data_IF_027989122060
#
_entry.id   IF_027989122060
#
_cell.length_a   1.000
_cell.length_b   1.000
_cell.length_c   1.000
_cell.angle_alpha   90.00
_cell.angle_beta   90.00
_cell.angle_gamma   90.00
#
_symmetry.space_group_name_H-M   'P 1'
#
loop_
_entity.id
_entity.type
_entity.pdbx_description
1 polymer ?
#
# COMPACT_ATOMS: atom_id res chain seq x y z
N UNK A 1 -11.12 8.69 -26.53
CA UNK A 1 -11.18 7.64 -25.58
C UNK A 1 -10.90 8.08 -24.14
N UNK A 2 -11.37 7.82 -23.55
CA UNK A 2 -11.20 8.32 -21.71
C UNK A 2 -9.67 7.77 -21.65
N UNK A 3 -9.11 9.10 -21.01
CA UNK A 3 -7.54 9.33 -20.29
C UNK A 3 -7.57 8.52 -19.08
N UNK A 4 -7.77 7.04 -18.86
CA UNK A 4 -7.29 6.29 -17.93
C UNK A 4 -5.48 5.93 -17.52
N UNK A 5 -5.11 6.20 -18.41
CA UNK A 5 -3.67 6.33 -18.42
C UNK A 5 -2.96 6.68 -17.33
N UNK A 6 -2.77 6.57 -16.34
CA UNK A 6 -1.77 7.86 -15.22
C UNK A 6 -0.25 7.10 -15.78
N UNK A 7 0.43 7.49 -16.03
CA UNK A 7 2.13 7.36 -16.76
C UNK A 7 2.63 7.38 -14.95
N UNK A 8 3.79 7.12 -14.63
CA UNK A 8 4.71 8.06 -13.02
C UNK A 8 5.35 9.08 -14.07
N UNK A 9 5.34 10.07 -12.98
CA UNK A 9 6.04 11.69 -13.73
C UNK A 9 7.53 11.80 -12.97
N UNK A 10 7.90 10.65 -12.71
CA UNK A 10 9.17 10.91 -12.28
C UNK A 10 9.73 9.46 -11.91
N UNK A 11 11.11 9.03 -12.02
CA UNK A 11 11.48 7.70 -11.63
C UNK A 11 11.83 7.24 -10.53
N UNK A 12 11.98 8.34 -9.35
CA UNK A 12 12.43 8.41 -8.20
C UNK A 12 11.47 9.25 -6.74
N UNK A 13 11.65 8.95 -6.18
CA UNK A 13 10.85 9.98 -4.80
C UNK A 13 9.09 9.54 -5.23
N UNK A 14 8.10 10.38 -4.94
CA UNK A 14 6.62 10.09 -5.06
C UNK A 14 6.87 10.16 -6.71
N UNK A 15 6.03 9.11 -7.41
CA UNK A 15 6.44 9.05 -8.68
C UNK A 15 5.07 8.86 -9.01
N UNK A 16 3.52 8.16 -8.17
CA UNK A 16 2.38 7.97 -8.59
C UNK A 16 2.31 8.97 -7.72
N UNK A 17 0.55 9.81 -8.12
CA UNK A 17 -0.08 10.32 -7.35
C UNK A 17 -1.64 10.41 -7.99
N UNK A 18 -2.63 9.62 -7.17
CA UNK A 18 -3.63 9.59 -8.04
C UNK A 18 -4.57 10.36 -6.66
N UNK A 19 -5.29 10.89 -6.87
CA UNK A 19 -6.60 11.90 -5.68
C UNK A 19 -7.71 11.68 -6.48
N UNK A 20 -8.76 11.84 -5.67
CA UNK A 20 -10.22 11.43 -6.27
C UNK A 20 -10.34 12.93 -7.45
N UNK A 21 -10.09 14.16 -6.78
CA UNK A 21 -10.19 15.44 -7.85
C UNK A 21 -9.63 15.23 -9.02
N UNK A 22 -8.13 14.44 -9.50
CA UNK A 22 -7.69 14.27 -10.58
C UNK A 22 -8.47 13.10 -11.49
N UNK A 23 -8.94 12.42 -10.73
CA UNK A 23 -9.32 11.54 -11.26
C UNK A 23 -11.07 11.31 -11.63
N UNK A 24 -11.00 12.46 -10.89
CA UNK A 24 -12.95 12.37 -11.37
C UNK A 24 -13.66 11.38 -10.89
N UNK A 25 -13.42 11.14 -9.58
CA UNK A 25 -14.11 9.83 -8.48
C UNK A 25 -14.49 10.56 -6.98
N UNK A 26 -15.07 9.85 -6.17
CA UNK A 26 -15.13 10.42 -4.97
C UNK A 26 -14.34 9.68 -3.58
N UNK A 27 -13.68 8.59 -3.81
CA UNK A 27 -13.36 7.50 -2.94
C UNK A 27 -11.57 7.61 -2.76
N UNK A 28 -11.36 6.89 -3.85
CA UNK A 28 -9.44 6.13 -3.73
C UNK A 28 -8.60 7.08 -4.18
N UNK A 29 -7.59 6.83 -3.39
CA UNK A 29 -6.20 7.82 -3.58
C UNK A 29 -4.87 6.69 -3.59
N UNK A 30 -4.46 6.82 -4.62
CA UNK A 30 -3.28 5.99 -4.98
C UNK A 30 -1.97 6.84 -4.85
N UNK A 31 -1.36 6.70 -4.10
CA UNK A 31 0.35 7.42 -4.47
C UNK A 31 1.62 5.94 -3.91
N UNK A 32 2.85 6.20 -5.29
CA UNK A 32 3.95 5.25 -5.17
C UNK A 32 4.81 5.54 -5.08
N UNK A 33 5.60 5.33 -4.00
CA UNK A 33 7.25 6.11 -3.78
C UNK A 33 7.73 4.96 -4.05
N UNK A 34 9.18 5.37 -4.83
CA UNK A 34 10.36 4.72 -4.99
C UNK A 34 11.39 5.41 -3.88
N UNK A 35 12.44 4.84 -3.41
CA UNK A 35 13.01 5.22 -2.48
C UNK A 35 14.09 4.80 -2.64
N UNK A 36 15.76 5.64 -2.36
CA UNK A 36 17.08 4.66 -1.99
C UNK A 36 17.04 4.67 -0.77
N UNK A 37 18.32 3.82 -0.07
CA UNK A 37 18.83 3.67 1.10
C UNK A 37 19.31 5.09 1.71
N UNK A 38 18.44 5.87 2.67
CA UNK A 38 18.55 6.75 3.63
C UNK A 38 17.51 7.88 3.17
N UNK A 39 16.90 7.65 1.99
CA UNK A 39 16.06 8.65 1.66
C UNK A 39 14.76 8.36 2.70
N UNK A 40 13.99 9.59 2.36
CA UNK A 40 12.50 9.35 3.59
C UNK A 40 11.39 10.30 2.90
N UNK A 41 10.55 9.62 2.85
CA UNK A 41 9.02 9.74 2.72
C UNK A 41 8.10 10.16 4.02
N UNK A 42 7.20 11.09 4.12
CA UNK A 42 6.67 11.47 5.07
C UNK A 42 4.81 12.22 4.67
N UNK A 43 4.03 12.04 4.93
CA UNK A 43 2.67 12.39 4.87
C UNK A 43 1.91 12.46 6.22
N UNK A 44 0.68 13.79 6.21
CA UNK A 44 -0.14 13.82 7.42
C UNK A 44 -1.15 13.01 6.24
N UNK A 45 -2.16 11.76 6.91
CA UNK A 45 -3.52 11.52 6.75
C UNK A 45 -4.89 12.31 6.60
N UNK A 46 -4.77 13.05 7.05
CA UNK A 46 -5.98 14.33 6.98
C UNK A 46 -7.19 13.32 7.36
N UNK A 47 -7.87 13.77 6.89
CA UNK A 47 -9.37 13.61 6.57
C UNK A 47 -9.13 11.95 5.87
N UNK A 48 -8.31 11.60 5.46
CA UNK A 48 -8.26 9.93 4.77
C UNK A 48 -7.64 9.19 6.03
N UNK A 49 -8.25 7.68 5.44
CA UNK A 49 -7.73 6.66 5.60
C UNK A 49 -6.53 6.04 5.36
N UNK A 50 -5.50 5.06 5.45
CA UNK A 50 -4.26 4.98 4.62
C UNK A 50 -3.39 3.57 5.00
N UNK A 51 -3.50 3.16 4.13
CA UNK A 51 -2.76 1.58 4.11
C UNK A 51 -1.04 1.87 3.23
N UNK A 52 -0.16 1.99 4.05
CA UNK A 52 0.68 1.64 3.39
C UNK A 52 1.32 -0.18 3.39
N UNK A 53 1.55 0.06 1.58
CA UNK A 53 1.94 -1.37 1.30
C UNK A 53 3.86 -1.48 1.30
N UNK A 54 4.06 -2.09 1.27
CA UNK A 54 5.49 -2.42 1.47
C UNK A 54 5.58 -3.17 -0.06
N UNK A 55 5.72 -2.51 -0.95
CA UNK A 55 5.87 -3.58 -2.27
C UNK A 55 6.58 -4.41 -2.54
N UNK A 56 8.00 -3.99 -2.22
CA UNK A 56 9.61 -4.29 -2.43
C UNK A 56 10.17 -3.39 -1.36
N UNK A 57 11.50 -3.91 -0.89
CA UNK A 57 12.47 -3.62 -0.06
C UNK A 57 11.99 -3.34 1.24
N UNK A 58 12.72 -2.85 2.00
CA UNK A 58 12.75 -2.61 3.59
C UNK A 58 12.63 -0.63 3.93
N UNK A 59 11.89 -0.42 4.58
CA UNK A 59 11.96 0.82 5.84
C UNK A 59 11.41 0.67 7.24
N UNK A 60 12.53 1.72 8.21
CA UNK A 60 12.00 1.90 9.29
C UNK A 60 10.64 3.15 9.30
N UNK A 61 9.67 2.82 9.95
CA UNK A 61 8.53 3.71 9.86
C UNK A 61 8.46 3.77 11.49
N UNK A 62 7.62 5.17 11.45
CA UNK A 62 7.10 5.95 12.36
C UNK A 62 5.89 6.44 12.10
N UNK A 63 4.64 6.13 12.98
CA UNK A 63 3.68 6.69 12.30
C UNK A 63 2.56 6.79 13.42
N UNK A 64 1.56 7.54 13.64
CA UNK A 64 0.86 7.88 14.47
C UNK A 64 1.66 8.13 15.87
N UNK A 65 2.57 8.62 16.03
CA UNK A 65 3.21 9.08 17.40
C UNK A 65 3.64 7.71 17.96
N UNK A 66 4.03 6.87 17.21
CA UNK A 66 4.77 5.52 17.50
C UNK A 66 5.75 4.59 16.82
N UNK A 67 6.56 4.46 16.80
CA UNK A 67 7.54 3.48 16.53
C UNK A 67 7.29 1.98 15.98
N UNK A 68 7.05 1.81 14.27
CA UNK A 68 6.80 0.48 13.81
C UNK A 68 7.84 -0.63 13.48
N UNK A 69 9.33 0.41 13.56
CA UNK A 69 10.49 -0.78 13.47
C UNK A 69 10.34 -0.50 11.87
N UNK A 70 11.37 -1.58 11.30
CA UNK A 70 11.36 -1.95 9.89
C UNK A 70 10.44 -2.73 9.71
N UNK A 71 9.65 -2.72 8.80
CA UNK A 71 8.73 -3.34 7.72
C UNK A 71 9.20 -3.99 6.78
N UNK A 72 9.02 -4.57 5.68
CA UNK A 72 9.37 -5.33 4.22
C UNK A 72 10.41 -6.15 4.57
N UNK A 73 10.09 -7.09 3.59
CA UNK A 73 11.23 -8.66 3.55
C UNK A 73 10.82 -9.08 2.35
N UNK A 74 10.56 -8.51 1.15
CA UNK A 74 10.78 -8.83 0.16
C UNK A 74 11.49 -7.74 -0.71
N UNK A 75 12.52 -8.51 -1.82
CA UNK A 75 13.17 -7.47 -2.70
C UNK A 75 12.81 -6.94 -3.51
N UNK A 76 11.41 -8.22 -4.27
CA UNK A 76 10.96 -8.31 -5.70
C UNK A 76 9.68 -8.97 -5.22
N UNK A 77 8.49 -8.39 -6.18
CA UNK A 77 7.22 -8.38 -5.76
C UNK A 77 7.45 -10.15 -6.74
N UNK A 78 8.02 -10.67 -7.52
CA UNK A 78 7.91 -12.08 -7.66
C UNK A 78 8.52 -13.28 -6.79
N UNK A 79 8.70 -12.77 -5.90
CA UNK A 79 8.79 -13.51 -4.89
C UNK A 79 7.94 -13.95 -3.87
N UNK A 80 6.39 -13.57 -4.57
CA UNK A 80 5.48 -14.28 -4.05
C UNK A 80 5.11 -14.15 -2.61
N UNK A 81 5.57 -13.87 -1.50
CA UNK A 81 5.57 -13.54 -0.38
C UNK A 81 4.46 -12.29 0.01
N UNK A 82 3.66 -12.68 1.03
CA UNK A 82 3.03 -11.46 1.44
C UNK A 82 3.80 -10.18 1.53
N UNK A 83 3.10 -9.42 1.56
CA UNK A 83 3.78 -7.65 2.04
C UNK A 83 3.53 -7.42 3.56
N UNK A 84 4.17 -6.87 3.93
CA UNK A 84 4.31 -6.16 4.99
C UNK A 84 3.04 -4.81 5.04
N UNK A 85 2.38 -4.64 5.78
CA UNK A 85 1.62 -3.56 5.38
C UNK A 85 1.48 -2.42 6.93
N UNK A 86 0.97 -1.31 6.57
CA UNK A 86 0.49 -0.55 8.19
C UNK A 86 -0.56 0.04 7.97
N UNK A 87 -1.87 0.10 8.44
CA UNK A 87 -2.97 0.77 8.37
C UNK A 87 -2.69 1.82 9.35
N UNK A 88 -3.54 3.41 8.86
CA UNK A 88 -3.54 4.19 9.70
C UNK A 88 -4.22 5.21 9.57
N UNK A 89 -5.25 5.02 10.28
CA UNK A 89 -6.59 6.41 10.36
C UNK A 89 -6.72 7.63 9.52
N UNK A 90 -7.54 8.52 9.74
CA UNK A 90 -7.87 9.80 9.51
C UNK A 90 -6.91 10.38 10.92
N UNK A 91 -6.50 11.30 10.75
CA UNK A 91 -6.03 12.47 11.95
C UNK A 91 -4.37 11.81 12.07
N UNK A 92 -3.61 11.17 11.57
CA UNK A 92 -2.40 10.63 11.83
C UNK A 92 -0.96 11.31 11.23
N UNK A 93 -0.11 11.25 11.26
CA UNK A 93 0.63 11.17 10.44
C UNK A 93 1.54 10.07 10.37
N UNK A 94 2.62 10.13 9.11
CA UNK A 94 3.42 8.91 9.22
C UNK A 94 4.85 9.36 8.31
N UNK A 95 6.07 8.93 8.91
CA UNK A 95 7.32 8.96 7.87
C UNK A 95 7.62 7.43 7.92
N UNK A 96 8.58 7.12 6.96
CA UNK A 96 9.67 6.01 6.40
C UNK A 96 10.98 6.57 6.12
N UNK A 97 11.86 5.83 6.80
CA UNK A 97 13.12 5.92 6.61
C UNK A 97 13.54 4.26 5.24
N UNK A 98 13.96 5.07 4.16
CA UNK A 98 14.09 3.91 3.47
C UNK A 98 15.83 2.95 3.94
N UNK A 99 15.18 1.50 4.10
CA UNK A 99 16.69 0.95 4.59
C UNK A 99 17.47 0.06 3.68
N UNK A 100 16.88 -0.08 2.23
CA UNK A 100 17.20 -0.71 1.24
C UNK A 100 16.69 0.32 0.10
N UNK A 101 16.59 0.09 -1.38
CA UNK A 101 16.06 0.26 -2.12
C UNK A 101 14.48 -0.04 -1.47
N UNK A 102 13.44 0.74 -1.84
CA UNK A 102 12.07 0.49 -1.25
C UNK A 102 11.18 0.83 -2.25
N UNK A 103 10.12 0.29 -2.58
CA UNK A 103 8.39 0.43 -3.46
C UNK A 103 7.48 0.67 -2.66
N UNK A 104 6.95 1.60 -2.02
CA UNK A 104 5.80 1.57 -0.95
C UNK A 104 4.91 2.45 -1.56
N UNK A 105 3.69 1.58 -1.60
CA UNK A 105 2.44 2.27 -2.09
C UNK A 105 1.44 2.97 -1.00
N UNK A 106 0.97 3.78 -1.19
CA UNK A 106 -0.01 4.86 -0.20
C UNK A 106 -1.54 4.32 -0.59
N UNK A 107 -2.07 3.00 -0.54
CA UNK A 107 -3.58 3.45 -0.44
C UNK A 107 -4.43 4.41 0.68
N UNK A 108 -5.17 5.34 -0.03
CA UNK A 108 -6.30 6.01 0.79
C UNK A 108 -7.20 6.14 0.04
N UNK A 109 -8.57 6.27 1.32
CA UNK A 109 -9.96 6.42 1.37
C UNK A 109 -10.15 7.40 2.42
N UNK A 110 -11.60 7.75 2.05
CA UNK A 110 -12.43 8.90 3.22
C UNK A 110 -12.44 7.87 4.96
N UNK A 111 -11.62 8.52 5.58
CA UNK A 111 -11.90 7.88 7.04
C UNK A 111 -12.94 8.48 7.46
N UNK A 112 -13.92 7.87 8.54
CA UNK A 112 -14.75 7.73 9.85
C UNK A 112 -14.13 7.62 10.85
N UNK A 113 -13.03 7.28 11.21
CA UNK A 113 -12.41 7.08 12.60
C UNK A 113 -13.44 5.63 13.06
N UNK A 114 -12.89 5.10 13.66
CA UNK A 114 -13.19 3.87 14.84
C UNK A 114 -11.78 2.42 14.89
N UNK A 115 -10.65 2.63 14.06
CA UNK A 115 -10.01 2.05 13.92
C UNK A 115 -8.56 2.40 14.28
N UNK A 116 -7.85 1.48 14.64
CA UNK A 116 -6.74 1.75 15.54
C UNK A 116 -5.58 1.84 14.66
N UNK A 117 -4.30 2.27 14.16
CA UNK A 117 -3.14 2.17 13.79
C UNK A 117 -2.64 0.85 13.88
N UNK A 118 -2.67 -0.48 13.08
CA UNK A 118 -2.12 -1.57 12.81
C UNK A 118 -0.96 -2.42 11.75
N UNK A 119 -0.40 -3.44 12.24
CA UNK A 119 0.40 -4.02 11.14
C UNK A 119 -0.33 -4.43 10.83
N UNK A 120 -0.42 -5.09 9.07
CA UNK A 120 -1.36 -6.07 8.48
C UNK A 120 -0.41 -7.00 7.54
N UNK A 121 -0.13 -8.05 8.02
CA UNK A 121 0.51 -9.17 7.37
C UNK A 121 2.23 -8.63 7.54
N UNK A 122 3.32 -9.83 7.15
CA UNK A 122 2.48 -10.52 6.36
C UNK A 122 2.18 -12.14 7.31
N UNK A 123 2.35 -12.12 8.41
CA UNK A 123 1.46 -12.90 8.80
C UNK A 123 -0.13 -13.06 8.81
N UNK A 124 -0.91 -13.93 8.92
CA UNK A 124 -2.48 -13.89 8.61
C UNK A 124 -2.70 -13.73 7.19
N UNK A 125 -1.52 -13.11 6.32
CA UNK A 125 -2.08 -13.37 4.91
C UNK A 125 -2.07 -14.52 3.86
N UNK A 126 -3.09 -15.23 3.72
CA UNK A 126 -2.88 -16.17 2.72
C UNK A 126 -3.27 -16.33 1.20
N UNK A 127 -2.06 -16.81 0.97
CA UNK A 127 -2.20 -16.81 -0.71
C UNK A 127 -2.91 -17.59 -1.29
N UNK A 128 -3.80 -16.87 -2.21
CA UNK A 128 -5.18 -17.87 -2.60
C UNK A 128 -5.22 -17.78 -3.72
N UNK A 129 -4.94 -19.20 -4.76
CA UNK A 129 -5.49 -19.57 -6.07
C UNK A 129 -6.86 -19.38 -6.06
N UNK A 130 -7.57 -18.59 -7.37
CA UNK A 130 -8.34 -18.66 -8.17
C UNK A 130 -8.50 -18.74 -8.99
N UNK A 131 -9.46 -19.36 -10.10
CA UNK A 131 -9.58 -19.59 -11.33
C UNK A 131 -9.12 -20.69 -11.64
N UNK A 132 -8.94 -21.52 -13.15
CA UNK A 132 -8.32 -22.37 -13.83
C UNK A 132 -7.39 -22.10 -15.48
N UNK A 133 -6.60 -22.85 -15.96
CA UNK A 133 -5.76 -22.62 -16.93
C UNK A 133 -5.46 -21.46 -17.30
N UNK A 134 -5.43 -20.59 -18.14
CA UNK A 134 -5.51 -19.42 -18.44
C UNK A 134 -5.99 -18.36 -17.79
N UNK A 135 -6.98 -18.84 -16.65
CA UNK A 135 -7.37 -17.55 -15.59
C UNK A 135 -6.47 -17.48 -14.76
N UNK A 136 -5.88 -18.97 -14.18
CA UNK A 136 -5.46 -19.08 -12.60
C UNK A 136 -4.71 -17.57 -11.98
N UNK A 137 -5.24 -17.09 -11.22
CA UNK A 137 -4.32 -16.04 -10.19
C UNK A 137 -4.17 -16.79 -8.97
N UNK A 138 -2.97 -16.07 -8.38
CA UNK A 138 -2.70 -16.18 -7.02
C UNK A 138 -2.78 -14.78 -6.27
N UNK A 139 -3.78 -15.00 -4.96
CA UNK A 139 -4.07 -13.70 -4.56
C UNK A 139 -3.81 -13.21 -3.14
N UNK A 140 -3.40 -12.05 -3.26
CA UNK A 140 -3.12 -11.74 -1.31
C UNK A 140 -4.15 -10.61 -1.33
N UNK A 141 -5.17 -11.07 -0.31
CA UNK A 141 -6.28 -10.34 0.47
C UNK A 141 -5.27 -9.50 1.72
N UNK A 142 -4.94 -8.38 1.79
CA UNK A 142 -4.02 -7.48 2.99
C UNK A 142 -5.58 -6.91 3.45
N UNK A 143 -6.11 -6.08 3.29
CA UNK A 143 -7.64 -5.66 3.44
C UNK A 143 -8.62 -5.61 2.58
N UNK A 144 -9.57 -6.90 3.07
CA UNK A 144 -10.62 -7.20 2.54
C UNK A 144 -12.07 -7.07 3.23
N UNK A 145 -13.13 -7.51 2.79
CA UNK A 145 -14.62 -7.66 3.71
C UNK A 145 -14.79 -8.03 4.28
N UNK A 146 -14.06 -8.96 4.87
CA UNK A 146 -14.29 -9.89 6.12
C UNK A 146 -13.11 -9.39 6.73
N UNK A 147 -12.12 -8.65 6.67
CA UNK A 147 -11.11 -8.04 7.66
C UNK A 147 -12.05 -6.23 8.74
N UNK A 148 -12.11 -6.33 9.68
CA UNK A 148 -12.42 -5.03 10.05
C UNK A 148 -11.34 -4.43 10.40
N UNK A 149 -10.56 -4.03 9.42
CA UNK A 149 -9.64 -3.32 9.46
C UNK A 149 -9.29 -1.72 9.37
N UNK A 150 -10.24 -1.58 8.50
CA UNK A 150 -10.78 -0.04 8.07
C UNK A 150 -12.09 0.39 7.63
N UNK A 151 -11.90 1.93 7.67
CA UNK A 151 -13.44 1.80 7.21
C UNK A 151 -14.05 2.47 6.13
N UNK A 152 -13.24 2.06 5.14
CA UNK A 152 -13.19 2.30 3.74
C UNK A 152 -12.69 1.36 2.41
N UNK A 153 -11.10 1.18 2.72
CA UNK A 153 -10.19 0.84 2.14
C UNK A 153 -10.70 -0.65 1.87
N UNK A 154 -10.61 -1.48 0.53
CA UNK A 154 -10.14 -2.45 0.30
C UNK A 154 -9.25 -2.68 -0.85
N UNK A 155 -8.06 -3.37 -0.28
CA UNK A 155 -6.48 -3.83 -0.82
C UNK A 155 -6.32 -4.85 -1.02
N UNK A 156 -5.91 -5.27 -2.28
CA UNK A 156 -5.42 -6.87 -2.35
C UNK A 156 -4.12 -6.37 -3.56
N UNK A 157 -3.40 -7.92 -3.46
CA UNK A 157 -2.55 -7.54 -4.50
C UNK A 157 -2.76 -9.17 -5.50
N UNK A 158 -2.56 -8.91 -6.43
CA UNK A 158 -2.96 -10.27 -7.77
C UNK A 158 -1.97 -10.72 -8.16
N UNK A 159 -0.88 -12.34 -8.67
CA UNK A 159 -0.36 -12.42 -9.34
C UNK A 159 -0.77 -13.07 -10.46
N UNK A 160 -0.71 -12.71 -11.86
CA UNK A 160 -0.83 -13.51 -13.19
C UNK A 160 0.30 -14.54 -14.18
N UNK A 161 0.29 -14.97 -13.80
CA UNK A 161 0.97 -15.79 -14.81
C UNK A 161 0.87 -15.61 -16.33
N UNK A 162 1.63 -15.75 -16.97
CA UNK A 162 1.85 -15.31 -18.20
C UNK A 162 1.20 -15.94 -19.03
N UNK A 163 0.11 -15.88 -20.11
CA UNK A 163 -1.03 -16.93 -20.40
C UNK A 163 -1.96 -16.01 -21.85
#
# INVERSE_FOLDING_TARGET
MPDLLCKPFGTHGKVHEITPARAGWRHVGFSLYRLRPGETAAEATGAREVILVMVEGKAAITAAGRDWGTLGARMNVFEKTPPHCLYLPNGTEWSLLAETDCTVAVCSAPGRGGHAPRRIGPEGITLTERGRGTNTRHINNIAMEAEDYCDSLLVTEVFTPAG
#
